data_IF_570164587523
#
_entry.id   IF_570164587523
#
_cell.length_a   1.000
_cell.length_b   1.000
_cell.length_c   1.000
_cell.angle_alpha   90.00
_cell.angle_beta   90.00
_cell.angle_gamma   90.00
#
_symmetry.space_group_name_H-M   'P 1'
#
loop_
_entity.id
_entity.type
_entity.pdbx_description
1 polymer ?
#
# COMPACT_ATOMS: atom_id res chain seq x y z
N UNK A 1 4.02 2.19 21.58
CA UNK A 1 4.01 0.96 21.27
C UNK A 1 2.32 1.00 20.29
N UNK A 2 3.32 1.12 18.90
CA UNK A 2 2.22 1.71 17.57
C UNK A 2 1.16 0.51 17.68
N UNK A 3 -0.02 1.09 17.12
CA UNK A 3 -1.12 0.22 16.91
C UNK A 3 -1.32 -1.25 15.81
N UNK A 4 -0.29 -1.38 15.08
CA UNK A 4 0.00 -2.21 14.20
C UNK A 4 -0.73 -3.40 13.96
N UNK A 5 -0.93 -4.16 15.60
CA UNK A 5 -2.17 -4.99 15.48
C UNK A 5 -3.45 -5.01 14.98
N UNK A 6 -3.80 -3.64 15.49
CA UNK A 6 -5.06 -3.18 15.44
C UNK A 6 -5.09 -2.74 13.79
N UNK A 7 -4.10 -1.92 13.37
CA UNK A 7 -3.82 -2.06 11.77
C UNK A 7 -4.29 -2.79 11.10
N UNK A 8 -3.30 -3.59 11.03
CA UNK A 8 -3.46 -5.06 10.77
C UNK A 8 -4.65 -5.89 10.63
N UNK A 9 -5.46 -6.00 11.63
CA UNK A 9 -6.82 -6.64 12.03
C UNK A 9 -7.87 -5.39 10.72
N UNK A 10 -7.55 -4.33 10.66
CA UNK A 10 -8.86 -4.00 9.80
C UNK A 10 -8.01 -4.34 8.60
N UNK A 11 -7.04 -3.75 7.81
CA UNK A 11 -6.30 -4.04 6.56
C UNK A 11 -6.60 -5.53 6.48
N UNK A 12 -6.82 -6.29 6.95
CA UNK A 12 -7.21 -7.98 7.07
C UNK A 12 -8.72 -8.23 6.13
N UNK A 13 -9.58 -7.27 6.65
CA UNK A 13 -10.80 -7.47 6.53
C UNK A 13 -11.63 -6.48 5.52
N UNK A 14 -10.09 -5.83 5.04
CA UNK A 14 -10.21 -4.81 3.85
C UNK A 14 -10.02 -6.00 2.73
N UNK A 15 -8.91 -6.38 2.97
CA UNK A 15 -8.19 -7.21 1.78
C UNK A 15 -9.37 -8.64 1.92
N UNK A 16 -9.86 -8.81 2.80
CA UNK A 16 -11.31 -9.88 2.56
C UNK A 16 -12.38 -9.36 1.62
N UNK A 17 -12.83 -8.55 1.75
CA UNK A 17 -13.38 -7.51 0.33
C UNK A 17 -13.30 -7.67 -0.31
N UNK A 18 -12.02 -6.45 -0.33
CA UNK A 18 -11.12 -6.39 -1.81
C UNK A 18 -10.02 -6.92 -1.85
N UNK A 19 -9.86 -8.43 -2.13
CA UNK A 19 -8.25 -8.85 -2.63
C UNK A 19 -7.65 -8.19 -3.49
N UNK A 20 -6.24 -8.18 -2.93
CA UNK A 20 -5.26 -7.71 -3.94
C UNK A 20 -5.05 -6.40 -4.03
N UNK A 21 -5.45 -5.40 -3.39
CA UNK A 21 -5.48 -4.32 -3.52
C UNK A 21 -4.45 -3.93 -3.26
N UNK A 22 -3.49 -2.96 -4.15
CA UNK A 22 -2.09 -2.89 -3.84
C UNK A 22 -2.12 -1.79 -2.70
N UNK A 23 -3.02 -1.07 -1.98
CA UNK A 23 -3.08 -0.14 -1.33
C UNK A 23 -3.75 -0.60 0.24
N UNK A 24 -3.49 -1.74 0.06
CA UNK A 24 -3.88 -2.45 1.29
C UNK A 24 -2.45 -3.79 1.33
N UNK A 25 -2.55 -4.51 0.79
CA UNK A 25 -1.13 -5.58 0.47
C UNK A 25 -0.15 -4.77 0.93
N UNK A 26 0.38 -3.39 0.57
CA UNK A 26 1.71 -2.58 1.04
C UNK A 26 1.50 -1.93 2.63
N UNK A 27 0.54 -1.42 2.75
CA UNK A 27 0.24 -1.46 4.71
C UNK A 27 0.47 -2.70 5.27
N UNK A 28 -0.22 -4.10 5.01
CA UNK A 28 -0.05 -5.34 5.62
C UNK A 28 1.53 -5.27 5.64
N UNK A 29 2.22 -5.55 4.69
CA UNK A 29 3.52 -5.68 4.61
C UNK A 29 4.24 -5.01 5.65
N UNK A 30 4.22 -3.91 5.48
CA UNK A 30 4.87 -2.77 6.29
C UNK A 30 4.12 -3.24 8.29
N UNK A 31 2.98 -3.78 8.88
CA UNK A 31 2.71 -4.29 9.89
C UNK A 31 3.05 -5.25 10.03
N UNK A 32 3.07 -5.82 9.38
CA UNK A 32 3.51 -7.68 9.68
C UNK A 32 5.23 -7.59 10.03
N UNK A 33 6.04 -6.56 8.84
CA UNK A 33 6.96 -6.17 9.45
C UNK A 33 7.52 -5.80 10.92
N UNK A 34 6.85 -4.59 11.51
CA UNK A 34 6.53 -4.02 12.81
C UNK A 34 6.06 -5.15 13.71
N UNK A 35 5.62 -6.17 13.28
CA UNK A 35 4.89 -7.68 13.96
C UNK A 35 5.48 -8.36 14.51
N UNK A 36 7.18 -8.47 13.81
CA UNK A 36 7.63 -9.97 13.33
C UNK A 36 6.86 -11.14 12.51
N UNK A 37 6.02 -10.65 12.16
CA UNK A 37 5.63 -11.23 11.15
C UNK A 37 6.20 -11.70 9.92
N UNK A 38 7.13 -12.35 9.79
CA UNK A 38 8.46 -12.08 9.23
C UNK A 38 7.74 -13.17 7.71
N UNK A 39 7.30 -14.52 8.11
CA UNK A 39 6.83 -15.17 6.60
C UNK A 39 5.68 -14.32 5.86
N UNK A 40 4.72 -13.80 6.38
CA UNK A 40 3.41 -12.66 5.84
C UNK A 40 3.84 -11.68 5.32
N UNK A 41 4.93 -10.81 5.71
CA UNK A 41 4.97 -10.07 5.23
C UNK A 41 5.97 -9.78 4.12
N UNK A 42 7.16 -11.61 3.99
CA UNK A 42 7.89 -11.40 2.17
C UNK A 42 6.58 -11.94 1.60
N UNK A 43 6.02 -12.60 1.82
CA UNK A 43 4.77 -13.21 1.10
C UNK A 43 3.99 -12.07 0.78
N UNK A 44 3.19 -11.16 1.28
CA UNK A 44 3.18 -9.80 0.98
C UNK A 44 3.94 -8.71 -0.17
N UNK A 45 5.16 -8.84 0.46
CA UNK A 45 5.93 -8.11 -0.30
C UNK A 45 6.53 -8.85 -1.87
N UNK A 46 6.22 -10.29 -1.73
CA UNK A 46 7.13 -10.93 -3.32
C UNK A 46 5.53 -10.54 -4.13
N UNK A 47 3.94 -10.57 -3.41
CA UNK A 47 3.19 -10.35 -4.32
C UNK A 47 3.27 -8.95 -4.54
N UNK A 48 3.64 -8.32 -3.87
CA UNK A 48 3.87 -6.56 -4.29
C UNK A 48 4.91 -6.39 -5.17
N UNK A 49 5.66 -7.25 -5.28
CA UNK A 49 7.13 -6.81 -6.40
C UNK A 49 6.24 -7.20 -7.42
N UNK A 50 5.73 -9.11 -7.54
CA UNK A 50 5.38 -9.56 -8.85
C UNK A 50 4.55 -8.99 -9.52
N UNK A 51 3.57 -8.33 -8.76
CA UNK A 51 2.14 -8.01 -9.20
C UNK A 51 2.42 -6.34 -9.79
N UNK A 52 2.67 -5.89 -8.72
CA UNK A 52 2.79 -4.34 -8.93
C UNK A 52 3.87 -3.48 -9.34
N UNK A 53 4.77 -4.42 -9.20
CA UNK A 53 6.51 -3.69 -9.16
C UNK A 53 6.73 -2.71 -8.23
N UNK A 54 6.37 -2.79 -7.01
CA UNK A 54 6.43 -1.71 -6.13
C UNK A 54 8.01 -2.15 -5.74
N UNK A 55 8.56 -0.67 -5.66
CA UNK A 55 9.72 -0.54 -5.44
C UNK A 55 10.09 -0.15 -3.65
N UNK A 56 9.61 0.54 -3.35
CA UNK A 56 9.07 0.02 -2.16
C UNK A 56 9.32 -1.12 -0.88
N UNK A 57 8.47 -2.45 -1.57
CA UNK A 57 8.40 -3.56 -0.86
C UNK A 57 9.59 -3.83 -1.09
N UNK A 58 10.53 -4.13 -1.74
CA UNK A 58 11.82 -4.60 -1.76
C UNK A 58 12.69 -4.15 -0.74
N UNK A 59 12.29 -2.46 0.28
CA UNK A 59 12.87 -2.05 1.15
C UNK A 59 12.55 -2.89 2.51
N UNK A 60 11.33 -3.23 3.01
CA UNK A 60 10.55 -3.89 3.48
C UNK A 60 10.94 -5.38 3.63
N UNK A 61 11.33 -5.84 2.28
CA UNK A 61 11.70 -7.37 2.00
C UNK A 61 13.06 -7.77 2.81
N UNK A 62 13.94 -6.62 2.02
CA UNK A 62 15.27 -6.94 2.90
C UNK A 62 15.46 -6.19 4.49
N UNK A 63 14.82 -5.68 4.74
CA UNK A 63 14.46 -5.38 6.32
C UNK A 63 13.86 -6.97 7.16
N UNK A 64 12.84 -7.71 6.74
CA UNK A 64 12.48 -9.11 7.09
C UNK A 64 13.47 -9.69 7.08
N UNK A 65 14.08 -9.99 5.85
CA UNK A 65 15.21 -10.72 5.37
C UNK A 65 16.34 -10.52 6.43
N UNK A 66 16.64 -9.77 6.62
CA UNK A 66 18.17 -9.58 7.50
C UNK A 66 17.59 -9.35 8.88
N UNK A 67 16.28 -9.68 9.51
CA UNK A 67 15.84 -9.82 10.45
C UNK A 67 15.95 -10.96 11.12
N UNK A 68 15.41 -11.95 9.75
CA UNK A 68 15.43 -13.50 10.10
C UNK A 68 16.74 -13.79 10.28
N UNK A 69 17.95 -13.38 9.62
CA UNK A 69 19.00 -13.87 9.34
C UNK A 69 19.74 -13.84 11.05
N UNK A 70 19.21 -12.56 11.45
CA UNK A 70 20.06 -11.95 13.24
C UNK A 70 18.49 -11.45 13.79
N UNK A 71 18.51 -12.58 15.07
CA UNK A 71 17.18 -12.29 15.56
C UNK A 71 17.49 -11.47 16.75
N UNK A 72 18.95 -11.20 17.11
CA UNK A 72 18.94 -10.23 18.18
C UNK A 72 18.80 -8.90 17.64
N UNK A 73 18.63 -8.40 16.45
CA UNK A 73 18.66 -6.75 16.13
C UNK A 73 17.28 -6.06 16.33
N UNK A 74 16.49 -6.69 16.86
CA UNK A 74 15.12 -6.18 16.83
C UNK A 74 14.91 -5.10 17.92
N UNK A 75 15.27 -4.54 19.28
CA UNK A 75 15.93 -3.75 19.58
C UNK A 75 15.81 -2.39 19.50
N UNK A 76 16.51 -1.78 18.39
CA UNK A 76 16.79 -0.97 17.86
C UNK A 76 16.63 -0.49 16.36
N UNK A 77 15.40 -0.29 15.68
CA UNK A 77 15.10 0.71 14.72
C UNK A 77 14.50 1.97 14.27
N UNK A 78 14.61 2.91 14.72
CA UNK A 78 13.65 3.91 14.46
C UNK A 78 12.65 4.20 13.35
N UNK A 79 11.59 3.66 13.70
CA UNK A 79 10.15 4.08 12.64
C UNK A 79 10.25 5.18 11.70
N UNK A 80 11.00 4.75 10.46
CA UNK A 80 11.03 5.94 9.55
C UNK A 80 9.67 5.81 8.77
N UNK A 81 8.75 6.98 9.56
CA UNK A 81 7.10 7.29 9.06
C UNK A 81 7.15 7.01 7.60
N UNK A 82 6.14 5.91 7.21
CA UNK A 82 5.85 6.03 6.00
C UNK A 82 5.22 7.37 5.32
N UNK A 83 5.50 7.25 3.98
CA UNK A 83 5.00 8.42 3.13
C UNK A 83 3.61 7.98 2.86
N UNK A 84 2.34 8.76 3.47
CA UNK A 84 0.93 8.57 2.94
C UNK A 84 0.89 9.15 1.21
N UNK A 85 0.89 8.06 0.76
CA UNK A 85 0.82 8.29 -0.72
C UNK A 85 -0.75 8.72 -1.30
N UNK A 86 -0.89 9.64 -0.71
CA UNK A 86 -2.02 10.33 -1.95
C UNK A 86 -2.09 9.98 -3.10
N UNK A 87 -2.57 8.98 -3.82
CA UNK A 87 -2.72 9.29 -5.08
C UNK A 87 -4.21 9.33 -5.45
N UNK A 88 -4.58 10.73 -6.03
CA UNK A 88 -5.21 11.68 -6.04
C UNK A 88 -4.89 11.35 -7.77
N UNK A 89 -6.16 10.71 -8.80
CA UNK A 89 -6.58 11.06 -9.51
C UNK A 89 -7.30 10.92 -10.11
N UNK A 90 -8.76 11.55 -10.35
CA UNK A 90 -9.64 11.08 -11.45
C UNK A 90 -10.18 12.48 -12.38
N UNK A 91 -9.46 12.34 -13.56
CA UNK A 91 -9.78 13.02 -14.42
C UNK A 91 -11.39 13.23 -15.03
N UNK A 92 -12.42 13.59 -14.70
CA UNK A 92 -13.09 14.40 -15.99
C UNK A 92 -13.35 15.63 -15.94
N UNK A 93 -12.79 16.22 -16.13
CA UNK A 93 -12.93 17.48 -16.83
C UNK A 93 -13.40 17.09 -18.54
N UNK A 94 -14.33 16.89 -19.16
CA UNK A 94 -14.42 16.91 -20.51
C UNK A 94 -15.67 18.47 -20.34
N UNK A 95 -14.86 19.47 -20.39
CA UNK A 95 -15.72 20.55 -21.13
C UNK A 95 -15.82 20.04 -22.67
N UNK A 96 -17.23 20.16 -23.29
CA UNK A 96 -17.59 19.82 -24.45
C UNK A 96 -18.13 21.99 -24.71
N UNK A 97 -17.13 22.64 -25.18
CA UNK A 97 -17.30 24.04 -25.96
C UNK A 97 -19.32 23.93 -26.58
N UNK A 98 -19.48 25.05 -25.86
CA UNK A 98 -20.28 26.31 -26.95
C UNK A 98 -20.21 25.80 -28.47
N UNK A 99 -21.60 25.31 -28.78
CA UNK A 99 -22.12 24.97 -29.95
C UNK A 99 -23.50 26.32 -29.98
N UNK A 100 -22.81 27.17 -31.40
CA UNK A 100 -23.68 28.40 -31.38
C UNK A 100 -25.15 27.91 -31.96
N UNK A 101 -25.84 29.01 -32.14
CA UNK A 101 -26.91 29.77 -31.81
C UNK A 101 -27.61 28.86 -33.62
N UNK A 102 -28.32 28.56 -33.94
CA UNK A 102 -28.75 28.49 -35.01
C UNK A 102 -30.56 28.16 -34.31
N UNK A 103 -31.38 28.64 -34.37
CA UNK A 103 -32.96 28.99 -34.75
C UNK A 103 -33.44 28.72 -36.02
N UNK A 104 -34.16 28.22 -36.45
CA UNK A 104 -34.99 28.01 -37.71
C UNK A 104 -36.08 28.33 -37.76
N UNK A 105 -36.82 28.90 -39.21
CA UNK A 105 -38.11 30.47 -38.60
C UNK A 105 -39.69 29.85 -38.69
N UNK A 106 -40.36 30.75 -38.00
CA UNK A 106 -41.67 30.46 -37.63
C UNK A 106 -42.16 31.68 -39.22
#
# INVERSE_FOLDING_TARGET
>A
MGRFGEALSILDEINSKYPNVKNVLYPMAFCCENLGYNERGLALCEQLIGEYSHEKAHAIKARIELAMASPEAQDSLPTTAAPAQNSEEAPEALVADDDRTILPPL
#
